data_IF_968188996815
#
_entry.id   IF_968188996815
#
_cell.length_a   1.000
_cell.length_b   1.000
_cell.length_c   1.000
_cell.angle_alpha   90.00
_cell.angle_beta   90.00
_cell.angle_gamma   90.00
#
_symmetry.space_group_name_H-M   'P 1'
#
loop_
_entity.id
_entity.type
_entity.pdbx_description
1 polymer ?
#
# COMPACT_ATOMS: atom_id res chain seq x y z
N UNK A 1 39.08 -11.44 -14.78
CA UNK A 1 39.17 -12.85 -14.73
C UNK A 1 38.15 -13.25 -13.57
N UNK A 2 39.24 -13.26 -12.43
CA UNK A 2 38.42 -13.68 -11.10
C UNK A 2 38.14 -13.08 -9.99
N UNK A 3 38.14 -11.75 -10.41
CA UNK A 3 37.48 -10.41 -9.65
C UNK A 3 36.32 -10.21 -10.48
N UNK A 4 36.16 -10.36 -11.86
CA UNK A 4 34.99 -10.03 -12.54
C UNK A 4 33.93 -11.39 -12.40
N UNK A 5 34.55 -12.79 -12.56
CA UNK A 5 34.02 -13.96 -11.89
C UNK A 5 33.14 -14.01 -10.62
N UNK A 6 33.75 -13.19 -9.84
CA UNK A 6 33.70 -13.27 -8.26
C UNK A 6 32.25 -11.68 -8.01
N UNK A 7 32.54 -10.93 -8.59
CA UNK A 7 31.57 -9.78 -8.91
C UNK A 7 30.09 -10.65 -9.73
N UNK A 8 30.56 -11.45 -10.64
CA UNK A 8 29.01 -11.61 -11.63
C UNK A 8 28.53 -13.10 -10.45
N UNK A 9 29.25 -13.99 -10.03
CA UNK A 9 28.91 -14.95 -8.58
C UNK A 9 28.10 -14.13 -7.67
N UNK A 10 28.79 -12.63 -6.79
CA UNK A 10 27.66 -12.06 -5.61
C UNK A 10 26.86 -11.48 -6.58
N UNK A 11 26.75 -10.99 -7.95
CA UNK A 11 25.47 -10.64 -8.14
C UNK A 11 24.37 -11.80 -8.62
N UNK A 12 24.84 -12.89 -9.02
CA UNK A 12 24.25 -14.02 -9.49
C UNK A 12 23.25 -14.64 -7.88
N UNK A 13 24.15 -14.50 -6.90
CA UNK A 13 23.45 -14.94 -5.93
C UNK A 13 22.59 -13.47 -5.15
N UNK A 14 23.35 -12.67 -5.70
CA UNK A 14 22.14 -11.71 -4.64
C UNK A 14 20.98 -11.96 -5.60
N UNK A 15 20.78 -11.42 -6.69
CA UNK A 15 19.40 -11.81 -7.80
C UNK A 15 18.60 -12.90 -7.33
N UNK A 16 19.64 -14.09 -6.51
CA UNK A 16 18.93 -15.28 -6.11
C UNK A 16 18.36 -15.30 -4.92
N UNK A 17 19.20 -14.57 -3.88
CA UNK A 17 18.67 -14.18 -2.50
C UNK A 17 17.19 -13.06 -2.76
N UNK A 18 17.88 -12.38 -3.67
CA UNK A 18 16.23 -11.14 -4.44
C UNK A 18 14.92 -12.00 -4.52
N UNK A 19 15.46 -12.82 -5.36
CA UNK A 19 14.00 -13.67 -6.02
C UNK A 19 13.25 -14.83 -5.15
N UNK A 20 14.20 -15.11 -4.00
CA UNK A 20 13.45 -16.19 -3.02
C UNK A 20 12.80 -14.94 -1.81
N UNK A 21 13.03 -13.46 -2.08
CA UNK A 21 12.54 -12.79 -1.00
C UNK A 21 11.61 -11.87 -1.34
N UNK A 22 11.54 -11.96 -2.60
CA UNK A 22 11.02 -10.54 -3.50
C UNK A 22 9.64 -10.54 -3.21
N UNK A 23 8.97 -11.60 -2.95
CA UNK A 23 7.06 -11.41 -2.33
C UNK A 23 7.18 -10.72 -1.22
N UNK A 24 7.98 -10.75 -0.14
CA UNK A 24 7.84 -9.97 1.21
C UNK A 24 7.83 -8.50 0.91
N UNK A 25 7.72 -7.80 -0.29
CA UNK A 25 7.59 -6.79 -1.19
C UNK A 25 6.26 -6.18 -1.18
N UNK A 26 5.29 -7.35 -1.75
CA UNK A 26 4.70 -7.43 -2.54
C UNK A 26 3.40 -7.62 -2.13
N UNK A 27 2.37 -6.60 -2.09
CA UNK A 27 0.89 -6.05 -2.02
C UNK A 27 0.30 -6.36 -3.12
N UNK A 28 -0.18 -7.56 -3.66
CA UNK A 28 -1.10 -7.77 -4.83
C UNK A 28 -2.38 -7.17 -4.69
N UNK A 29 -2.53 -5.95 -5.94
CA UNK A 29 -3.73 -5.17 -5.60
C UNK A 29 -4.91 -5.54 -6.57
N UNK A 30 -6.38 -5.75 -6.27
CA UNK A 30 -7.35 -5.22 -6.87
C UNK A 30 -8.23 -4.62 -6.20
N UNK A 31 -8.72 -3.21 -7.04
CA UNK A 31 -9.54 -2.25 -6.35
C UNK A 31 -10.36 -1.68 -6.97
N UNK A 32 -10.69 -2.01 -8.43
CA UNK A 32 -11.52 -1.85 -9.12
C UNK A 32 -13.36 -2.29 -8.70
N UNK A 33 -14.22 -1.53 -8.65
CA UNK A 33 -15.74 -1.70 -8.66
C UNK A 33 -15.62 -2.10 -9.90
N UNK A 34 -16.69 -3.21 -10.28
CA UNK A 34 -17.42 -4.13 -11.57
C UNK A 34 -17.74 -2.70 -12.63
N UNK A 35 -18.09 -1.62 -12.21
CA UNK A 35 -18.52 -0.69 -12.95
C UNK A 35 -17.54 0.52 -13.63
N UNK A 36 -16.39 0.31 -12.54
CA UNK A 36 -14.67 0.95 -13.43
C UNK A 36 -14.34 0.17 -14.35
N UNK A 37 -14.21 -1.55 -13.66
CA UNK A 37 -13.64 -2.42 -14.37
C UNK A 37 -14.53 -2.61 -15.76
N UNK A 38 -16.03 -2.32 -15.93
CA UNK A 38 -16.55 -2.37 -17.25
C UNK A 38 -17.04 -4.30 -17.38
N UNK A 39 -17.19 -4.31 -16.42
CA UNK A 39 -17.32 -5.83 -16.21
C UNK A 39 -18.38 -6.28 -15.12
N UNK A 40 -18.84 -7.88 -14.89
CA UNK A 40 -19.76 -7.95 -13.94
C UNK A 40 -19.50 -8.19 -12.47
N UNK A 41 -20.04 -8.60 -11.78
CA UNK A 41 -19.74 -8.55 -10.13
C UNK A 41 -18.72 -10.42 -9.90
N UNK A 42 -19.22 -11.69 -10.96
CA UNK A 42 -19.22 -12.63 -10.98
C UNK A 42 -17.63 -12.51 -11.68
N UNK A 43 -17.45 -11.73 -13.02
CA UNK A 43 -15.72 -11.72 -13.07
C UNK A 43 -15.06 -11.04 -12.10
N UNK A 44 -15.88 -10.30 -11.48
CA UNK A 44 -14.61 -9.11 -10.59
C UNK A 44 -14.31 -10.14 -9.36
N UNK A 45 -15.82 -10.96 -8.70
CA UNK A 45 -15.33 -12.31 -7.97
C UNK A 45 -14.34 -13.06 -8.38
N UNK A 46 -13.87 -13.51 -9.62
CA UNK A 46 -13.25 -14.13 -10.36
C UNK A 46 -11.55 -13.79 -10.20
N UNK A 47 -11.57 -12.23 -10.29
CA UNK A 47 -10.55 -11.95 -10.50
C UNK A 47 -9.85 -11.57 -9.40
N UNK A 48 -10.96 -11.34 -8.35
CA UNK A 48 -10.12 -11.30 -6.67
C UNK A 48 -9.61 -12.57 -6.28
N UNK A 49 -10.62 -13.45 -6.66
CA UNK A 49 -9.91 -14.84 -6.37
C UNK A 49 -8.58 -15.07 -6.80
N UNK A 50 -8.38 -15.24 -8.07
CA UNK A 50 -7.01 -15.32 -8.59
C UNK A 50 -6.28 -14.00 -8.39
N UNK A 51 -6.32 -13.08 -7.93
CA UNK A 51 -5.39 -12.48 -7.33
C UNK A 51 -4.97 -12.76 -5.83
N UNK A 52 -5.88 -13.40 -4.87
CA UNK A 52 -5.93 -14.38 -3.57
C UNK A 52 -4.81 -15.04 -4.01
N UNK A 53 -5.07 -16.28 -5.20
CA UNK A 53 -4.37 -17.86 -5.46
C UNK A 53 -2.98 -17.10 -6.20
N UNK A 54 -2.71 -16.31 -6.71
CA UNK A 54 -1.51 -16.01 -7.37
C UNK A 54 -0.51 -15.26 -6.13
N UNK A 55 -1.34 -14.74 -5.14
CA UNK A 55 -0.72 -14.10 -3.83
C UNK A 55 -0.23 -15.32 -3.22
N UNK A 56 -0.79 -15.93 -2.81
CA UNK A 56 -0.37 -17.37 -1.94
C UNK A 56 0.65 -18.10 -2.57
N UNK A 57 0.82 -18.64 -4.54
CA UNK A 57 1.68 -19.58 -4.65
C UNK A 57 2.88 -18.66 -5.13
N UNK A 58 2.70 -17.20 -4.83
CA UNK A 58 4.11 -16.45 -5.17
C UNK A 58 4.73 -16.13 -4.19
N UNK A 59 4.10 -16.68 -2.42
CA UNK A 59 4.42 -15.78 -1.43
C UNK A 59 4.38 -14.59 -1.14
N UNK A 60 3.60 -13.98 -1.71
CA UNK A 60 3.81 -12.86 -1.76
C UNK A 60 3.25 -12.18 0.00
N UNK A 61 3.49 -10.71 0.33
CA UNK A 61 2.98 -10.51 1.32
C UNK A 61 1.66 -10.47 2.07
N UNK A 62 0.83 -9.53 0.92
CA UNK A 62 -0.50 -9.43 1.25
C UNK A 62 -0.84 -9.30 -0.36
N UNK A 63 -2.51 -9.86 0.01
CA UNK A 63 -3.84 -8.83 -1.02
C UNK A 63 -4.06 -7.89 -0.45
N UNK A 64 -4.07 -7.16 -1.65
CA UNK A 64 -5.18 -5.86 -1.19
C UNK A 64 -6.45 -5.69 -1.91
N UNK A 65 -7.40 -5.88 -1.39
CA UNK A 65 -8.56 -6.16 -1.60
C UNK A 65 -9.73 -4.91 -0.97
N UNK A 66 -10.93 -4.58 -1.84
CA UNK A 66 -12.14 -4.00 -0.82
C UNK A 66 -12.40 -4.38 0.08
N UNK A 67 -13.02 -3.90 1.23
CA UNK A 67 -13.84 -3.93 2.17
C UNK A 67 -14.57 -5.45 2.49
N UNK A 68 -16.13 -5.18 1.32
CA UNK A 68 -16.84 -6.36 0.93
C UNK A 68 -15.92 -7.90 0.85
N UNK A 69 -14.48 -7.96 0.23
CA UNK A 69 -13.86 -9.25 0.43
C UNK A 69 -13.36 -9.87 1.52
N UNK A 70 -12.88 -8.74 2.17
CA UNK A 70 -11.97 -9.19 3.60
C UNK A 70 -12.56 -10.48 4.14
N UNK A 71 -13.33 -10.86 4.43
CA UNK A 71 -14.07 -11.91 5.13
C UNK A 71 -13.57 -13.25 4.17
N UNK A 72 -13.86 -13.34 3.02
CA UNK A 72 -14.37 -14.44 2.04
C UNK A 72 -12.47 -14.69 2.27
N UNK A 73 -11.71 -13.58 1.88
CA UNK A 73 -10.29 -13.52 1.20
C UNK A 73 -9.48 -14.28 2.42
N UNK A 74 -10.04 -14.12 4.18
CA UNK A 74 -9.29 -14.38 5.36
C UNK A 74 -9.83 -15.39 5.20
N UNK A 75 -11.03 -16.16 5.03
CA UNK A 75 -11.52 -17.65 5.40
C UNK A 75 -10.49 -18.09 3.93
N UNK A 76 -10.80 -18.12 3.22
CA UNK A 76 -9.88 -18.96 2.49
C UNK A 76 -8.65 -19.29 2.21
N UNK A 77 -7.79 -18.23 2.59
CA UNK A 77 -6.56 -18.05 2.66
C UNK A 77 -6.10 -19.05 3.77
N UNK A 78 -6.70 -19.09 5.14
CA UNK A 78 -6.74 -19.79 6.32
C UNK A 78 -6.70 -21.15 5.73
N UNK A 79 -7.87 -21.84 5.19
CA UNK A 79 -8.41 -22.88 4.50
C UNK A 79 -7.04 -23.73 3.90
N UNK A 80 -6.19 -22.21 2.89
CA UNK A 80 -5.05 -23.12 2.45
C UNK A 80 -3.80 -23.30 3.34
N UNK A 81 -3.94 -23.03 4.56
CA UNK A 81 -2.55 -22.81 5.37
C UNK A 81 -1.76 -21.71 4.87
N UNK A 82 -2.32 -20.75 4.20
CA UNK A 82 -1.13 -19.91 3.72
C UNK A 82 -0.98 -18.65 4.37
N UNK A 83 0.10 -18.06 4.62
CA UNK A 83 0.79 -17.25 5.12
C UNK A 83 0.53 -15.48 4.52
N UNK A 84 -0.58 -15.16 3.80
CA UNK A 84 -0.48 -14.24 2.86
C UNK A 84 -1.76 -13.41 3.71
N UNK A 85 -1.33 -11.45 4.37
CA UNK A 85 -2.09 -11.23 4.60
C UNK A 85 -2.97 -10.51 4.01
N UNK A 86 -3.88 -9.99 4.63
CA UNK A 86 -5.27 -9.43 4.04
C UNK A 86 -5.35 -8.25 4.57
N UNK A 87 -5.14 -7.18 3.37
CA UNK A 87 -5.18 -5.88 3.34
C UNK A 87 -6.69 -5.35 2.98
N UNK A 88 -7.10 -4.14 3.47
CA UNK A 88 -7.96 -3.37 2.58
C UNK A 88 -7.88 -2.35 2.94
N UNK A 89 -8.72 -0.92 2.24
CA UNK A 89 -8.56 0.66 1.96
C UNK A 89 -9.95 0.85 2.72
N UNK A 90 -9.94 2.19 3.48
CA UNK A 90 -10.68 2.75 4.16
C UNK A 90 -11.10 4.69 3.25
N UNK A 91 -11.90 4.70 3.37
CA UNK A 91 -12.12 6.23 2.85
C UNK A 91 -12.28 6.04 1.43
N UNK A 92 -11.90 5.20 0.62
CA UNK A 92 -11.69 4.95 -0.83
C UNK A 92 -12.31 5.32 -1.61
N UNK A 93 -11.91 6.40 -3.15
CA UNK A 93 -10.66 6.31 -3.11
C UNK A 93 -10.44 8.35 -2.69
N UNK A 94 -11.21 8.46 -2.35
CA UNK A 94 -11.42 10.17 -2.31
C UNK A 94 -10.73 10.64 -0.66
N UNK A 95 -10.55 10.10 0.09
CA UNK A 95 -10.42 10.47 1.31
C UNK A 95 -11.38 10.97 2.46
N UNK A 96 -12.48 12.13 1.31
CA UNK A 96 -13.26 12.98 2.32
C UNK A 96 -14.51 12.23 2.46
N UNK A 97 -14.74 11.17 3.00
CA UNK A 97 -15.87 10.69 4.05
C UNK A 97 -15.36 11.20 4.92
N UNK A 98 -16.40 11.11 6.15
CA UNK A 98 -16.45 11.83 8.00
C UNK A 98 -15.61 10.83 8.49
N UNK A 99 -14.41 10.94 9.77
CA UNK A 99 -14.10 9.84 10.30
C UNK A 99 -15.31 9.34 10.75
N UNK A 100 -16.13 9.22 11.11
CA UNK A 100 -17.13 8.51 11.84
C UNK A 100 -17.38 7.06 10.91
N UNK A 101 -17.80 7.53 9.72
CA UNK A 101 -17.98 6.49 8.37
C UNK A 101 -16.29 5.95 7.99
N UNK A 102 -15.14 6.45 8.24
CA UNK A 102 -13.79 5.77 8.04
C UNK A 102 -13.71 4.89 9.41
N UNK A 103 -14.55 5.54 10.37
CA UNK A 103 -14.17 4.34 11.68
C UNK A 103 -15.08 3.67 11.66
N UNK A 104 -16.35 3.83 11.04
CA UNK A 104 -17.00 2.35 11.39
C UNK A 104 -16.69 1.46 10.29
N UNK A 105 -16.28 1.65 8.80
CA UNK A 105 -15.50 1.02 8.15
C UNK A 105 -14.39 0.31 8.44
N UNK A 106 -13.64 0.78 8.81
CA UNK A 106 -12.51 -0.11 9.82
C UNK A 106 -12.75 -0.83 11.26
N UNK A 107 -13.79 -0.60 11.68
CA UNK A 107 -14.45 -1.69 12.81
C UNK A 107 -14.82 -2.69 11.90
N UNK A 108 -16.02 -2.89 10.66
CA UNK A 108 -15.98 -3.96 10.19
C UNK A 108 -15.03 -4.61 9.43
N UNK A 109 -13.95 -4.02 9.11
CA UNK A 109 -12.59 -4.40 8.18
C UNK A 109 -12.06 -5.66 9.27
N UNK A 110 -11.93 -5.19 10.55
CA UNK A 110 -11.53 -5.62 11.68
C UNK A 110 -12.27 -7.20 12.32
N UNK A 111 -13.32 -6.80 12.32
CA UNK A 111 -14.46 -7.46 12.29
C UNK A 111 -14.59 -9.31 11.49
N UNK A 112 -14.04 -8.71 10.51
CA UNK A 112 -13.87 -9.74 8.73
C UNK A 112 -12.77 -10.37 8.47
N UNK A 113 -11.61 -9.91 9.91
CA UNK A 113 -10.09 -10.38 9.99
C UNK A 113 -9.18 -9.82 9.17
N UNK A 114 -9.21 -8.59 8.92
CA UNK A 114 -8.33 -7.97 8.01
C UNK A 114 -7.18 -7.69 9.00
N UNK A 115 -5.39 -7.85 8.14
CA UNK A 115 -4.69 -7.73 8.67
C UNK A 115 -3.88 -6.16 9.07
N UNK A 116 -4.13 -5.47 7.57
CA UNK A 116 -3.73 -4.40 7.50
C UNK A 116 -4.58 -3.52 6.79
N UNK A 117 -4.96 -1.68 7.45
CA UNK A 117 -6.10 -0.97 7.14
C UNK A 117 -4.96 0.15 6.22
N UNK A 118 -5.60 0.66 5.09
CA UNK A 118 -4.67 1.33 4.22
C UNK A 118 -6.06 2.76 4.29
N UNK A 119 -5.82 3.41 5.13
CA UNK A 119 -6.92 4.72 5.16
C UNK A 119 -6.20 5.93 3.90
N UNK A 120 -7.33 6.73 3.28
CA UNK A 120 -6.89 7.50 2.72
C UNK A 120 -7.42 8.95 3.58
N UNK A 121 -5.96 9.60 3.64
CA UNK A 121 -6.28 11.22 4.28
C UNK A 121 -6.96 12.00 3.69
N UNK A 122 -7.90 13.03 4.54
CA UNK A 122 -8.35 14.03 3.85
C UNK A 122 -7.54 15.08 3.13
N UNK A 123 -6.26 14.79 2.18
CA UNK A 123 -5.63 15.47 1.53
C UNK A 123 -5.78 16.93 1.17
N UNK A 124 -7.33 17.14 0.75
CA UNK A 124 -7.81 18.34 0.33
C UNK A 124 -8.41 19.25 2.13
N UNK A 125 -8.83 18.71 2.65
CA UNK A 125 -8.69 19.56 4.25
C UNK A 125 -7.21 20.10 4.29
N UNK A 126 -6.59 18.67 3.93
CA UNK A 126 -4.97 19.31 4.25
C UNK A 126 -4.37 20.49 3.74
N UNK A 127 -4.53 20.47 2.42
CA UNK A 127 -4.58 21.25 1.24
C UNK A 127 -5.22 22.73 1.70
N UNK A 128 -6.28 22.74 2.27
CA UNK A 128 -6.97 24.02 2.84
C UNK A 128 -7.11 24.14 3.85
N UNK A 129 -5.73 24.10 5.07
CA UNK A 129 -5.17 24.08 5.76
C UNK A 129 -6.01 23.26 6.76
N UNK A 130 -7.11 22.82 7.16
CA UNK A 130 -7.59 22.18 8.25
C UNK A 130 -6.81 21.38 9.06
N UNK A 131 -6.30 21.21 9.25
CA UNK A 131 -5.11 20.69 10.39
C UNK A 131 -5.97 19.98 11.31
N UNK A 132 -6.57 20.56 11.88
CA UNK A 132 -7.36 19.93 12.95
C UNK A 132 -7.97 18.31 12.86
N UNK A 133 -8.61 18.64 11.45
CA UNK A 133 -9.35 17.34 10.75
C UNK A 133 -8.31 16.42 10.61
N UNK A 134 -7.27 16.37 10.27
CA UNK A 134 -6.31 15.81 9.75
C UNK A 134 -5.80 15.13 10.87
N UNK A 135 -5.46 15.72 12.33
CA UNK A 135 -4.64 15.50 13.91
C UNK A 135 -6.24 14.59 14.04
N UNK A 136 -7.38 14.64 14.05
CA UNK A 136 -8.58 14.01 14.62
C UNK A 136 -8.21 12.58 13.66
N UNK A 137 -8.47 12.44 12.38
CA UNK A 137 -8.46 11.55 11.41
C UNK A 137 -7.33 10.27 11.91
N UNK A 138 -6.23 11.24 11.82
CA UNK A 138 -4.67 10.29 11.97
C UNK A 138 -4.76 9.71 12.92
N UNK A 139 -5.25 10.32 14.27
CA UNK A 139 -5.07 9.78 15.72
C UNK A 139 -5.96 8.86 15.93
N UNK A 140 -7.29 8.99 15.34
CA UNK A 140 -8.15 7.75 15.24
C UNK A 140 -8.41 6.84 14.82
N UNK A 141 -8.00 6.86 13.81
CA UNK A 141 -7.48 5.82 12.95
C UNK A 141 -6.33 5.31 13.08
N UNK A 142 -5.52 5.80 13.59
CA UNK A 142 -4.22 4.63 14.02
C UNK A 142 -4.57 4.20 15.26
N UNK A 143 -5.26 4.74 16.19
CA UNK A 143 -5.51 3.60 17.42
C UNK A 143 -6.32 3.03 17.34
N UNK A 144 -7.25 3.14 16.54
CA UNK A 144 -8.59 1.73 16.00
C UNK A 144 -7.48 0.24 15.54
N UNK A 145 -7.14 0.74 14.72
CA UNK A 145 -6.03 -0.32 13.97
C UNK A 145 -5.05 -0.74 14.84
N UNK A 146 -4.04 0.10 15.35
CA UNK A 146 -2.88 -0.52 16.67
C UNK A 146 -3.34 -1.00 17.48
N UNK A 147 -4.48 -0.99 18.19
CA UNK A 147 -5.40 -1.33 19.26
C UNK A 147 -5.72 -2.86 19.12
N UNK A 148 -6.47 -2.67 17.54
CA UNK A 148 -6.54 -4.09 17.14
C UNK A 148 -5.73 -5.20 16.99
N UNK A 149 -4.37 -4.65 17.07
CA UNK A 149 -2.76 -5.99 16.45
C UNK A 149 -2.59 -5.47 14.80
N UNK A 150 -3.57 -4.04 14.33
CA UNK A 150 -3.13 -3.99 13.07
C UNK A 150 -2.48 -3.33 12.80
N UNK A 151 -1.78 -3.43 11.32
CA UNK A 151 -1.05 -2.60 10.66
C UNK A 151 -1.53 -1.16 10.09
N UNK A 152 -1.50 0.05 10.02
CA UNK A 152 -2.25 1.18 9.99
C UNK A 152 -1.07 1.75 8.49
N UNK A 153 -1.72 2.02 7.41
CA UNK A 153 -1.45 2.76 6.23
C UNK A 153 -2.09 4.24 6.12
N UNK A 154 -1.16 5.28 5.94
CA UNK A 154 -1.55 6.29 5.47
C UNK A 154 -1.69 6.83 4.14
N UNK A 155 -2.44 7.04 2.81
CA UNK A 155 -2.19 7.44 1.76
C UNK A 155 -2.65 8.30 1.47
N UNK A 156 -1.43 9.49 0.91
CA UNK A 156 -1.23 10.85 0.95
C UNK A 156 -1.64 11.06 -0.03
N UNK A 157 -1.95 10.32 -1.55
CA UNK A 157 -2.22 10.86 -2.64
C UNK A 157 -1.06 11.93 -3.31
N UNK A 158 0.15 11.41 -3.26
CA UNK A 158 1.45 12.35 -3.52
C UNK A 158 1.51 12.77 -4.91
N UNK A 159 0.38 12.64 -5.53
CA UNK A 159 0.48 13.26 -7.15
C UNK A 159 -0.58 14.15 -7.39
N UNK A 160 -0.91 14.49 -5.89
CA UNK A 160 -2.30 15.78 -5.67
C UNK A 160 -1.74 16.66 -5.00
N UNK A 161 -0.13 16.81 -4.80
CA UNK A 161 0.91 17.83 -3.63
C UNK A 161 1.70 17.80 -4.17
N UNK A 162 2.55 19.04 -3.85
CA UNK A 162 3.72 19.47 -4.07
C UNK A 162 4.61 18.84 -3.62
N UNK A 163 5.80 18.57 -3.60
CA UNK A 163 7.04 17.97 -3.07
C UNK A 163 7.07 18.35 -1.23
N UNK A 164 6.86 19.83 -1.08
CA UNK A 164 7.15 20.99 0.41
C UNK A 164 5.69 19.56 0.72
N UNK A 165 4.73 20.04 0.32
CA UNK A 165 3.57 19.36 1.03
C UNK A 165 3.47 18.13 1.46
N UNK A 166 3.94 16.93 0.47
CA UNK A 166 4.58 15.91 0.79
C UNK A 166 5.13 15.79 1.66
N UNK A 167 6.31 16.38 2.28
CA UNK A 167 6.71 16.66 3.32
C UNK A 167 6.31 16.91 4.78
N UNK A 168 5.56 17.64 4.05
CA UNK A 168 5.11 18.11 5.73
C UNK A 168 3.71 17.57 6.03
N UNK A 169 2.77 17.07 5.32
CA UNK A 169 1.86 15.76 5.48
C UNK A 169 2.47 14.82 6.01
N UNK A 170 3.68 14.28 5.53
CA UNK A 170 4.62 13.06 6.23
C UNK A 170 4.90 13.26 7.58
N UNK A 171 5.68 14.61 7.62
CA UNK A 171 6.14 14.91 9.72
C UNK A 171 4.79 15.20 10.23
N UNK A 172 3.41 15.47 9.45
CA UNK A 172 2.03 15.81 10.23
C UNK A 172 1.91 14.23 10.75
N UNK A 173 1.81 13.20 9.99
CA UNK A 173 1.13 12.26 10.45
C UNK A 173 2.50 11.28 11.59
N UNK A 174 3.83 11.43 10.97
CA UNK A 174 4.47 10.85 11.81
C UNK A 174 4.50 11.40 13.23
N UNK A 175 4.31 13.15 13.64
CA UNK A 175 4.01 13.57 14.69
C UNK A 175 3.03 12.90 15.89
N UNK A 176 1.62 12.76 15.08
CA UNK A 176 0.36 12.34 15.31
C UNK A 176 0.37 11.28 15.76
N UNK A 177 0.95 10.12 14.63
CA UNK A 177 1.24 8.82 15.26
C UNK A 177 1.85 8.34 16.78
N UNK A 178 3.59 8.93 16.42
CA UNK A 178 3.94 9.28 17.90
C UNK A 178 3.28 9.72 19.12
N UNK A 179 2.75 10.55 18.88
CA UNK A 179 1.86 11.27 19.85
C UNK A 179 0.78 10.29 20.55
N UNK A 180 -0.03 9.80 19.59
CA UNK A 180 -0.87 8.22 20.00
C UNK A 180 -0.31 7.40 20.54
N UNK A 181 0.04 6.53 19.75
CA UNK A 181 0.67 5.24 19.81
C UNK A 181 1.76 5.19 20.17
N UNK A 182 2.82 5.53 20.64
CA UNK A 182 3.93 5.83 20.93
C UNK A 182 5.35 5.49 19.96
N UNK A 183 6.27 5.34 19.94
CA UNK A 183 7.31 5.20 18.81
C UNK A 183 7.35 4.17 18.62
N UNK A 184 7.52 3.05 19.80
CA UNK A 184 7.29 1.77 19.80
C UNK A 184 6.76 1.26 18.90
N UNK A 185 5.23 1.19 18.79
CA UNK A 185 4.13 0.80 17.85
C UNK A 185 3.79 2.05 16.05
N UNK A 186 4.69 3.00 16.39
CA UNK A 186 4.92 3.55 15.14
C UNK A 186 5.70 2.71 14.30
N UNK A 187 6.65 1.72 14.54
CA UNK A 187 6.93 1.09 13.20
C UNK A 187 5.64 -0.14 12.14
N UNK A 188 4.81 -0.20 13.34
CA UNK A 188 3.59 -0.85 12.57
C UNK A 188 3.07 0.32 11.46
N UNK A 189 3.26 1.36 11.22
CA UNK A 189 2.24 2.56 10.45
C UNK A 189 3.23 2.86 9.36
N UNK A 190 2.61 3.29 8.42
CA UNK A 190 3.33 3.21 6.92
C UNK A 190 2.50 4.79 6.23
N UNK A 191 3.39 5.53 5.72
CA UNK A 191 2.52 6.44 4.83
C UNK A 191 2.80 5.90 3.36
N UNK A 192 2.00 5.92 2.59
CA UNK A 192 1.38 5.46 1.10
C UNK A 192 1.38 6.46 0.33
N UNK A 193 2.25 6.36 -0.64
CA UNK A 193 1.80 7.42 -1.43
C UNK A 193 0.76 7.38 -2.18
N UNK A 194 0.31 6.77 -2.77
CA UNK A 194 -0.99 7.02 -3.99
C UNK A 194 -2.53 6.01 -3.85
N UNK A 195 -3.24 6.46 -4.24
CA UNK A 195 -4.58 5.23 -4.01
C UNK A 195 -4.43 4.54 -5.82
N UNK A 196 -3.97 4.86 -6.48
CA UNK A 196 -3.98 4.81 -7.67
C UNK A 196 -5.14 4.95 -8.37
N UNK A 197 -5.95 5.68 -8.00
CA UNK A 197 -7.06 6.51 -9.23
C UNK A 197 -7.26 7.84 -9.02
N UNK A 198 -6.24 8.76 -8.58
CA UNK A 198 -5.86 10.01 -9.10
C UNK A 198 -5.53 9.86 -10.26
N UNK A 199 -5.98 11.02 -11.42
CA UNK A 199 -5.60 11.26 -12.15
C UNK A 199 -4.90 12.60 -12.66
N UNK A 200 -4.37 12.86 -12.64
CA UNK A 200 -3.59 14.78 -12.37
C UNK A 200 -4.02 15.09 -13.54
N UNK A 201 -4.73 17.01 -13.57
CA UNK A 201 -4.65 17.26 -14.90
C UNK A 201 -3.93 17.65 -15.62
N UNK A 202 -2.85 17.76 -15.53
CA UNK A 202 -2.01 18.30 -16.15
C UNK A 202 -1.46 16.72 -17.15
N UNK A 203 -1.88 16.06 -16.57
CA UNK A 203 -1.49 14.14 -17.54
C UNK A 203 0.07 13.95 -16.79
N UNK A 204 0.29 14.29 -15.62
CA UNK A 204 1.46 13.44 -15.07
C UNK A 204 1.02 12.37 -14.76
N UNK A 205 1.71 11.43 -13.94
CA UNK A 205 1.66 10.32 -13.48
C UNK A 205 1.10 10.61 -12.18
N UNK A 206 -0.51 9.99 -11.33
CA UNK A 206 -1.00 9.49 -10.84
C UNK A 206 -0.22 8.56 -9.68
N UNK A 207 0.55 8.12 -9.79
CA UNK A 207 1.35 6.89 -9.31
C UNK A 207 2.49 7.07 -8.34
N UNK A 208 3.05 6.16 -8.03
CA UNK A 208 4.09 6.97 -6.72
C UNK A 208 5.39 6.77 -7.85
N UNK A 209 6.33 7.79 -7.58
CA UNK A 209 7.42 8.28 -8.19
C UNK A 209 8.48 8.22 -7.21
N UNK A 210 9.98 8.00 -7.57
CA UNK A 210 11.01 7.82 -7.28
C UNK A 210 11.42 9.16 -6.01
N UNK A 211 11.01 10.18 -6.42
CA UNK A 211 11.65 11.44 -5.84
C UNK A 211 10.28 11.48 -4.52
N UNK A 212 8.73 11.16 -4.86
CA UNK A 212 8.14 11.25 -3.57
C UNK A 212 8.42 10.05 -2.78
N UNK A 213 8.66 8.76 -2.80
CA UNK A 213 9.13 7.66 -2.01
C UNK A 213 9.96 8.46 -1.13
N UNK A 214 11.23 9.03 -1.94
CA UNK A 214 12.60 9.28 -1.27
C UNK A 214 12.13 10.66 -0.85
N UNK A 215 11.44 11.53 -0.64
CA UNK A 215 10.68 12.58 0.01
C UNK A 215 9.83 11.92 1.47
N UNK A 216 9.16 10.87 1.32
CA UNK A 216 8.74 10.94 2.24
C UNK A 216 9.00 9.64 3.35
N UNK A 217 10.49 8.83 2.61
CA UNK A 217 11.07 8.49 3.24
C UNK A 217 12.12 8.94 4.40
N UNK A 218 12.49 10.44 3.80
CA UNK A 218 13.50 11.22 4.92
C UNK A 218 12.57 12.01 5.81
N UNK A 219 11.27 12.41 5.71
CA UNK A 219 10.08 12.74 6.68
C UNK A 219 9.37 11.64 7.30
N UNK A 220 9.30 10.51 7.02
CA UNK A 220 8.28 9.77 7.74
C UNK A 220 8.86 9.12 9.26
N UNK A 221 10.47 9.59 10.18
CA UNK A 221 10.82 9.33 11.31
C UNK A 221 10.24 7.39 11.12
N UNK A 222 10.04 7.50 12.49
CA UNK A 222 9.76 5.85 12.44
C UNK A 222 8.94 5.55 11.90
N UNK A 223 8.21 5.87 10.78
CA UNK A 223 6.97 4.87 10.33
C UNK A 223 7.57 4.49 8.73
N UNK A 224 7.16 3.22 8.53
CA UNK A 224 8.10 3.10 7.43
C UNK A 224 6.57 3.31 5.69
N UNK A 225 7.28 2.72 4.80
CA UNK A 225 6.75 3.75 3.26
C UNK A 225 6.75 2.51 2.54
N UNK A 226 5.08 2.46 1.82
CA UNK A 226 4.52 2.23 0.95
C UNK A 226 4.34 2.64 -0.57
N UNK A 227 4.92 2.13 -1.27
CA UNK A 227 5.09 2.76 -2.77
C UNK A 227 3.84 1.91 -3.83
N UNK A 228 2.99 2.99 -4.40
CA UNK A 228 1.42 2.09 -4.94
C UNK A 228 1.50 3.20 -6.25
N UNK A 229 0.80 2.56 -7.61
CA UNK A 229 1.04 2.84 -8.03
C UNK A 229 1.88 3.48 -9.57
N UNK A 230 1.89 3.33 -10.53
CA UNK A 230 2.83 3.13 -11.86
C UNK A 230 3.91 2.08 -11.67
N UNK A 231 4.04 0.33 -11.36
CA UNK A 231 4.67 -0.25 -10.64
C UNK A 231 4.63 -1.56 -11.71
N UNK A 232 5.16 -1.47 -12.46
CA UNK A 232 5.15 -2.95 -13.54
C UNK A 232 6.46 -3.72 -13.80
N UNK A 233 7.48 -3.60 -13.12
CA UNK A 233 8.60 -4.47 -13.46
C UNK A 233 9.58 -4.43 -12.04
N UNK A 234 9.94 -5.71 -11.73
CA UNK A 234 11.35 -5.67 -10.90
C UNK A 234 11.88 -4.70 -11.30
N UNK A 235 12.59 -3.95 -11.89
CA UNK A 235 13.35 -2.45 -11.70
C UNK A 235 12.77 -1.58 -11.46
N UNK A 236 11.24 -1.31 -11.37
CA UNK A 236 10.45 -0.59 -11.10
C UNK A 236 10.27 -0.76 -9.01
N UNK A 237 10.16 -1.62 -9.06
CA UNK A 237 9.92 -2.16 -7.47
C UNK A 237 11.32 -2.34 -6.81
N UNK A 238 12.51 -2.50 -7.50
CA UNK A 238 14.06 -2.45 -6.80
C UNK A 238 14.33 -0.79 -6.92
N UNK A 239 13.88 0.13 -7.78
CA UNK A 239 13.60 1.49 -7.22
C UNK A 239 13.09 1.98 -6.37
N UNK A 240 11.62 1.71 -6.45
CA UNK A 240 10.99 2.54 -4.77
C UNK A 240 11.46 1.98 -3.68
N UNK A 241 12.69 0.45 -3.83
CA UNK A 241 12.90 -0.42 -2.50
C UNK A 241 14.04 0.64 -2.10
N UNK A 242 14.79 1.02 -3.07
CA UNK A 242 16.33 1.88 -2.92
C UNK A 242 15.67 3.25 -2.56
N UNK A 243 14.52 3.90 -3.04
CA UNK A 243 14.11 5.03 -2.80
C UNK A 243 13.50 4.98 -0.98
N UNK A 244 13.28 3.80 -0.70
CA UNK A 244 13.12 3.73 0.90
C UNK A 244 11.84 3.36 1.35
N UNK A 245 10.90 2.67 0.46
CA UNK A 245 9.56 1.77 -0.07
C UNK A 245 9.97 0.85 0.43
N UNK A 246 9.42 -0.22 1.76
CA UNK A 246 9.67 -1.48 2.37
C UNK A 246 8.23 -2.21 1.83
N UNK A 247 7.29 -1.61 1.08
CA UNK A 247 6.47 -2.23 0.99
C UNK A 247 5.66 -1.82 -1.27
N UNK A 248 5.32 -2.65 -1.27
CA UNK A 248 4.80 -2.00 -3.48
C UNK A 248 3.92 -2.76 -3.59
N UNK A 249 2.55 -1.96 -3.92
CA UNK A 249 1.47 -2.37 -4.24
C UNK A 249 1.25 -1.66 -5.61
N UNK A 250 0.94 -2.96 -6.32
CA UNK A 250 0.65 -3.34 -7.39
C UNK A 250 -0.84 -4.26 -7.94
N UNK A 251 -0.90 -3.90 -8.85
CA UNK A 251 -2.02 -4.64 -9.92
C UNK A 251 -0.91 -6.05 -10.97
N UNK A 252 0.03 -5.58 -10.93
CA UNK A 252 1.39 -6.56 -11.53
C UNK A 252 2.04 -7.31 -11.01
N UNK A 253 1.40 -7.82 -9.72
CA UNK A 253 1.98 -8.10 -9.10
C UNK A 253 2.80 -9.58 -9.67
N UNK A 254 1.58 -10.16 -10.17
CA UNK A 254 2.08 -11.65 -10.60
C UNK A 254 2.96 -11.85 -11.60
N UNK A 255 2.70 -10.99 -12.71
CA UNK A 255 3.69 -10.49 -13.89
C UNK A 255 4.88 -10.29 -13.40
N UNK A 256 5.31 -8.94 -12.16
CA UNK A 256 6.27 -8.88 -11.70
C UNK A 256 7.04 -10.55 -11.33
N UNK A 257 6.35 -10.89 -9.96
CA UNK A 257 6.87 -12.45 -9.24
C UNK A 257 7.14 -13.25 -10.38
N UNK A 258 6.69 -13.22 -11.81
CA UNK A 258 7.12 -14.31 -13.16
C UNK A 258 8.15 -13.36 -13.82
N UNK A 259 8.68 -12.11 -13.49
CA UNK A 259 10.25 -11.85 -14.11
C UNK A 259 9.41 -10.92 -15.63
N UNK A 260 8.09 -10.43 -15.89
CA UNK A 260 7.45 -10.13 -16.95
C UNK A 260 7.24 -8.89 -16.52
N UNK A 261 7.49 -8.04 -17.54
CA UNK A 261 7.40 -6.29 -17.72
C UNK A 261 5.46 -6.11 -17.70
N UNK A 262 4.49 -5.63 -17.71
CA UNK A 262 3.91 -5.08 -18.16
C UNK A 262 3.78 -3.71 -18.18
N UNK A 263 2.41 -3.48 -19.30
CA UNK A 263 1.97 -2.02 -19.16
C UNK A 263 0.85 -1.84 -18.99
N UNK A 264 -0.25 -2.95 -17.99
CA UNK A 264 -1.24 -2.91 -17.99
C UNK A 264 -2.13 -2.17 -16.46
N UNK A 265 -1.75 -0.41 -16.78
CA UNK A 265 -2.86 -0.16 -15.93
C UNK A 265 -4.51 -0.90 -15.49
N UNK A 266 -4.77 -1.32 -14.51
CA UNK A 266 -5.96 -1.68 -14.37
C UNK A 266 -6.98 -2.32 -15.63
#
# INVERSE_FOLDING_TARGET
VLKEEISRIKELLFIKEEDEGFGKYMDSTYLKTPEQAGISDDETDLIIFDTIKDAIEHNMKLVMIRPEYVKTAREFIDSQGANVLVGTVIGFPNGDDSLGEKLDEAIQAIQDGVDELDFVVDYKAFKDGELDTIKYEVSEGTAIGIDAGKSVKWIIESAALTSEQIAELTRLISEIVIQSVGIEKASNVFVKTSTGFFTPEDGSPGGATIDDVSTISQNAGPLKVKASGGIYSKDDVLSMVNAGASRIGTSAAKEIMLGQKTNKDY
#
